data_IF_280682039106
#
_entry.id   IF_280682039106
#
_cell.length_a   1.000
_cell.length_b   1.000
_cell.length_c   1.000
_cell.angle_alpha   90.00
_cell.angle_beta   90.00
_cell.angle_gamma   90.00
#
_symmetry.space_group_name_H-M   'P 1'
#
loop_
_entity.id
_entity.type
_entity.pdbx_description
1 polymer ?
#
# COMPACT_ATOMS: atom_id res chain seq x y z
N UNK A 1 0.85 -7.43 -17.39
CA UNK A 1 1.65 -7.25 -18.68
C UNK A 1 0.42 -7.19 -19.73
N UNK A 2 0.81 -6.40 -20.80
CA UNK A 2 -0.02 -6.73 -22.10
C UNK A 2 -0.13 -8.13 -22.31
N UNK A 3 0.68 -8.45 -22.58
CA UNK A 3 1.11 -10.21 -23.11
C UNK A 3 1.36 -11.06 -22.11
N UNK A 4 0.77 -11.33 -21.16
CA UNK A 4 0.53 -12.00 -19.81
C UNK A 4 0.01 -12.82 -20.63
N UNK A 5 0.08 -14.69 -20.51
CA UNK A 5 -0.13 -15.63 -20.80
C UNK A 5 -1.54 -16.17 -19.96
N UNK A 6 -1.60 -15.81 -18.53
CA UNK A 6 -2.77 -15.73 -18.13
C UNK A 6 -3.46 -15.12 -17.69
N UNK A 7 -3.56 -13.75 -18.70
CA UNK A 7 -4.56 -12.48 -18.21
C UNK A 7 -5.92 -12.13 -17.29
N UNK A 8 -6.67 -13.39 -18.13
CA UNK A 8 -8.22 -13.51 -17.31
C UNK A 8 -8.11 -14.08 -15.90
N UNK A 9 -6.85 -14.66 -15.37
CA UNK A 9 -6.66 -15.49 -13.83
C UNK A 9 -5.69 -14.17 -13.08
N UNK A 10 -5.18 -13.53 -13.89
CA UNK A 10 -4.85 -12.37 -12.86
C UNK A 10 -5.92 -11.26 -13.11
N UNK A 11 -6.52 -10.89 -13.63
CA UNK A 11 -7.72 -9.67 -13.81
C UNK A 11 -8.45 -10.15 -12.41
N UNK A 12 -9.02 -11.55 -12.50
CA UNK A 12 -9.90 -12.30 -11.29
C UNK A 12 -9.12 -12.25 -10.38
N UNK A 13 -7.95 -12.77 -9.91
CA UNK A 13 -6.92 -12.33 -8.78
C UNK A 13 -7.48 -10.94 -8.58
N UNK A 14 -6.87 -10.01 -9.13
CA UNK A 14 -6.97 -8.09 -8.70
C UNK A 14 -8.42 -8.38 -8.21
N UNK A 15 -9.60 -8.68 -8.94
CA UNK A 15 -10.81 -8.57 -8.62
C UNK A 15 -11.23 -8.86 -6.96
N UNK A 16 -10.52 -10.06 -6.98
CA UNK A 16 -10.79 -11.07 -5.70
C UNK A 16 -10.07 -9.86 -4.44
N UNK A 17 -9.44 -9.32 -4.76
CA UNK A 17 -8.13 -8.72 -3.47
C UNK A 17 -8.78 -7.23 -3.80
N UNK A 18 -9.55 -6.65 -4.48
CA UNK A 18 -10.80 -5.72 -3.87
C UNK A 18 -11.77 -6.01 -3.86
N UNK A 19 -11.89 -7.11 -3.02
CA UNK A 19 -13.36 -7.54 -2.61
C UNK A 19 -13.31 -6.36 -0.63
N UNK A 20 -14.11 -5.79 -0.59
CA UNK A 20 -14.25 -5.22 0.53
C UNK A 20 -14.12 -6.29 2.04
N UNK A 21 -13.84 -7.51 2.12
CA UNK A 21 -13.95 -8.46 3.41
C UNK A 21 -12.30 -8.35 2.84
N UNK A 22 -11.88 -8.80 1.52
CA UNK A 22 -10.37 -9.62 1.56
C UNK A 22 -9.58 -8.05 1.69
N UNK A 23 -10.31 -7.08 1.72
CA UNK A 23 -9.20 -5.90 1.39
C UNK A 23 -8.72 -5.37 2.91
N UNK A 24 -9.76 -5.71 3.61
CA UNK A 24 -9.75 -5.21 5.18
C UNK A 24 -9.09 -6.59 6.09
N UNK A 25 -8.98 -7.74 5.21
CA UNK A 25 -8.47 -9.13 5.89
C UNK A 25 -6.85 -8.52 5.59
N UNK A 26 -6.35 -8.13 4.17
CA UNK A 26 -5.34 -7.50 4.20
C UNK A 26 -4.58 -6.14 4.69
N UNK A 27 -5.50 -5.40 5.34
CA UNK A 27 -4.92 -4.07 6.20
C UNK A 27 -4.69 -4.32 7.48
N UNK A 28 -5.70 -5.81 8.02
CA UNK A 28 -5.59 -5.52 9.37
C UNK A 28 -3.96 -6.72 9.47
N UNK A 29 -3.70 -7.60 8.32
CA UNK A 29 -2.37 -8.61 8.31
C UNK A 29 -1.29 -7.19 8.25
N UNK A 30 -1.19 -6.84 7.13
CA UNK A 30 -0.11 -5.86 6.70
C UNK A 30 0.09 -4.49 7.42
N UNK A 31 -0.88 -3.99 8.33
CA UNK A 31 -1.31 -2.86 9.14
C UNK A 31 -0.80 -1.54 7.85
N UNK A 32 -0.82 -1.67 6.54
CA UNK A 32 -0.86 -0.06 5.79
C UNK A 32 -2.25 0.16 5.26
N UNK A 33 -2.81 1.04 5.06
CA UNK A 33 -3.44 1.75 4.56
C UNK A 33 -4.11 1.40 3.51
N UNK A 34 -5.18 0.68 3.76
CA UNK A 34 -6.47 0.54 2.35
C UNK A 34 -6.43 1.71 1.45
N UNK A 35 -6.44 1.69 0.24
CA UNK A 35 -7.32 2.36 -0.96
C UNK A 35 -8.56 1.75 -1.12
N UNK A 36 -9.19 1.03 -0.46
CA UNK A 36 -10.58 0.31 -0.51
C UNK A 36 -10.99 1.25 0.47
N UNK A 37 -12.13 2.37 -0.62
CA UNK A 37 -13.17 3.35 0.55
C UNK A 37 -14.44 2.22 1.48
N UNK A 38 -14.80 1.06 1.21
CA UNK A 38 -15.57 0.27 0.88
C UNK A 38 -14.97 -1.03 2.46
N UNK A 39 -13.46 -1.11 2.30
CA UNK A 39 -12.97 -1.96 3.20
C UNK A 39 -12.69 -1.22 4.39
N UNK A 40 -12.28 0.64 3.94
CA UNK A 40 -12.02 0.99 5.25
C UNK A 40 -13.73 1.07 6.22
N UNK A 41 -14.17 1.22 5.50
CA UNK A 41 -16.03 1.48 6.34
C UNK A 41 -16.64 0.10 6.80
N UNK A 42 -15.74 -0.73 6.54
CA UNK A 42 -15.92 -2.37 7.37
C UNK A 42 -15.33 -2.44 8.79
N UNK A 43 -14.55 -1.43 8.65
CA UNK A 43 -13.17 -1.36 9.95
C UNK A 43 -14.16 -0.96 11.36
N UNK A 44 -13.88 -2.17 12.17
CA UNK A 44 -15.04 -2.17 13.51
C UNK A 44 -14.35 -0.78 14.28
N UNK A 45 -13.40 -0.94 14.65
CA UNK A 45 -12.59 0.01 15.83
C UNK A 45 -12.56 1.66 14.71
N UNK A 46 -13.32 2.93 15.53
CA UNK A 46 -14.16 3.99 15.11
C UNK A 46 -12.41 4.67 14.92
N UNK A 47 -11.29 4.64 15.86
CA UNK A 47 -10.13 5.62 16.03
C UNK A 47 -9.21 5.02 15.09
N UNK A 48 -9.48 3.81 14.51
CA UNK A 48 -8.42 2.95 13.83
C UNK A 48 -9.18 4.28 12.45
N UNK A 49 -10.58 3.58 12.12
CA UNK A 49 -11.02 3.85 10.80
C UNK A 49 -11.13 5.88 10.53
N UNK A 50 -10.90 6.25 11.40
CA UNK A 50 -11.60 8.40 11.35
C UNK A 50 -9.14 9.07 11.64
N UNK A 51 -8.74 7.41 11.88
CA UNK A 51 -7.20 8.11 11.91
C UNK A 51 -6.59 8.92 10.55
N UNK A 52 -6.38 10.30 10.94
CA UNK A 52 -5.84 10.92 9.87
C UNK A 52 -4.30 10.15 9.18
N UNK A 53 -3.49 9.69 10.27
CA UNK A 53 -2.32 9.10 9.87
C UNK A 53 -2.28 7.78 9.18
N UNK A 54 -3.69 6.97 9.23
CA UNK A 54 -3.58 5.78 8.37
C UNK A 54 -4.49 6.01 7.45
N UNK A 55 -5.71 7.33 7.28
CA UNK A 55 -6.26 7.41 5.91
C UNK A 55 -6.14 9.09 6.02
N UNK A 56 -5.30 9.99 5.52
CA UNK A 56 -4.99 11.38 5.40
C UNK A 56 -5.68 11.53 4.74
N UNK A 57 -6.29 13.16 4.81
CA UNK A 57 -7.17 14.10 3.74
C UNK A 57 -6.36 14.35 3.30
N UNK A 58 -5.72 13.81 2.13
CA UNK A 58 -4.42 14.50 0.70
C UNK A 58 -4.69 16.04 0.59
N UNK A 59 -5.92 16.22 0.36
CA UNK A 59 -5.89 17.61 0.21
C UNK A 59 -5.50 18.90 1.22
N UNK A 60 -5.53 18.35 2.58
CA UNK A 60 -4.79 19.27 3.73
C UNK A 60 -3.15 18.89 3.38
N UNK A 61 -2.29 18.43 2.64
CA UNK A 61 -1.01 17.97 2.68
C UNK A 61 -0.40 19.25 1.16
N UNK A 62 0.20 20.12 1.47
CA UNK A 62 0.75 20.42 0.60
C UNK A 62 2.24 19.69 -0.25
N UNK A 63 2.92 18.85 0.72
CA UNK A 63 4.10 18.85 0.42
C UNK A 63 4.18 16.89 0.30
N UNK A 64 3.48 16.68 -0.20
CA UNK A 64 3.47 14.97 -0.43
C UNK A 64 4.17 14.36 -1.85
N UNK A 65 4.98 13.83 -1.47
CA UNK A 65 5.83 13.00 -2.34
C UNK A 65 5.65 11.59 -2.43
N UNK A 66 6.17 11.18 -3.25
CA UNK A 66 6.24 9.71 -3.69
C UNK A 66 7.57 9.32 -4.20
N UNK A 67 8.30 8.00 -3.53
CA UNK A 67 9.76 7.48 -3.69
C UNK A 67 9.61 7.63 -5.26
N UNK A 68 10.58 8.17 -5.60
CA UNK A 68 11.12 7.74 -7.44
C UNK A 68 12.10 6.62 -7.39
N UNK A 69 12.51 6.54 -8.72
CA UNK A 69 13.12 5.35 -9.10
C UNK A 69 14.73 6.25 -9.00
N UNK A 70 15.76 5.71 -8.45
CA UNK A 70 16.99 6.64 -8.38
C UNK A 70 18.27 5.93 -8.98
N UNK A 71 18.00 5.52 -10.51
CA UNK A 71 18.43 4.11 -10.55
C UNK A 71 19.37 3.57 -10.21
N UNK A 72 19.77 2.42 -11.22
CA UNK A 72 20.58 1.04 -10.16
C UNK A 72 21.62 1.52 -9.25
N UNK A 73 22.23 2.52 -9.41
CA UNK A 73 23.56 3.61 -8.38
C UNK A 73 23.06 3.86 -7.50
N UNK A 74 21.40 4.80 -7.87
CA UNK A 74 21.56 5.40 -6.41
C UNK A 74 20.60 4.30 -5.42
N UNK A 75 19.74 3.60 -5.99
CA UNK A 75 18.93 2.00 -5.28
C UNK A 75 19.92 1.18 -4.24
N UNK A 76 21.26 1.42 -5.16
CA UNK A 76 22.46 0.51 -4.54
C UNK A 76 22.96 0.86 -3.53
N UNK A 77 23.29 2.51 -3.38
CA UNK A 77 23.49 2.89 -2.28
C UNK A 77 22.66 3.26 -1.06
N UNK A 78 21.28 3.70 -1.74
CA UNK A 78 19.78 3.41 -0.50
C UNK A 78 20.18 2.14 0.31
N UNK A 79 19.65 0.80 -0.35
CA UNK A 79 19.84 -0.29 -0.12
C UNK A 79 21.19 -0.48 1.12
N UNK A 80 22.59 -0.26 0.87
CA UNK A 80 23.64 -0.63 1.61
C UNK A 80 23.27 0.30 2.82
N UNK A 81 23.35 1.67 2.81
CA UNK A 81 22.87 2.41 4.16
C UNK A 81 21.75 2.10 5.07
N UNK A 82 20.87 1.31 4.46
CA UNK A 82 19.67 0.91 4.98
C UNK A 82 19.92 -0.82 5.53
N UNK A 83 20.63 -1.40 5.47
CA UNK A 83 21.45 -2.42 5.76
C UNK A 83 22.00 -1.98 7.16
N UNK A 84 23.13 -1.49 6.95
CA UNK A 84 24.18 -0.75 7.81
C UNK A 84 23.20 -0.36 8.94
N UNK A 85 21.80 0.26 8.91
CA UNK A 85 20.92 0.80 9.53
C UNK A 85 20.29 -0.17 10.57
N UNK A 86 20.37 -1.31 9.56
CA UNK A 86 19.26 -2.69 10.62
C UNK A 86 20.44 -3.36 11.15
N UNK A 87 21.56 -3.32 10.80
CA UNK A 87 22.53 -4.33 11.52
C UNK A 87 23.35 -3.89 13.34
N UNK A 88 22.33 -3.07 13.23
CA UNK A 88 22.72 -2.40 14.90
C UNK A 88 21.22 -2.91 15.53
#
# INVERSE_FOLDING_TARGET
LKDAPNKENAEKFIDFMCRPDIALMNFDYITYSTPNDAARELIEDEDIRNSEIAFPTLSDYNNLETFKYLGEDGDAIYNDYWKEVKSE
#
